data_IF_505011271773
#
_entry.id   IF_505011271773
#
_cell.length_a   1.000
_cell.length_b   1.000
_cell.length_c   1.000
_cell.angle_alpha   90.00
_cell.angle_beta   90.00
_cell.angle_gamma   90.00
#
_symmetry.space_group_name_H-M   'P 1'
#
loop_
_entity.id
_entity.type
_entity.pdbx_description
1 polymer ?
#
# COMPACT_ATOMS: atom_id res chain seq x y z
N UNK A 1 34.15 5.83 5.32
CA UNK A 1 33.22 4.79 5.35
C UNK A 1 31.99 5.04 6.43
N UNK A 2 31.46 5.94 5.84
CA UNK A 2 30.25 6.16 7.06
C UNK A 2 29.13 5.01 7.21
N UNK A 3 29.20 4.34 8.14
CA UNK A 3 28.58 3.32 8.42
C UNK A 3 26.87 3.47 8.25
N UNK A 4 26.31 3.01 7.12
CA UNK A 4 24.97 2.96 7.03
C UNK A 4 24.37 2.71 8.78
N UNK A 5 23.19 3.74 8.73
CA UNK A 5 22.72 3.56 9.87
C UNK A 5 21.40 2.27 10.64
N UNK A 6 21.53 1.38 9.23
CA UNK A 6 20.49 0.48 9.29
C UNK A 6 21.62 -0.77 10.24
N UNK A 7 22.96 -0.30 10.64
CA UNK A 7 23.28 -2.07 10.87
C UNK A 7 23.34 -1.55 12.63
N UNK A 8 22.77 -1.03 13.24
CA UNK A 8 22.95 -1.29 14.57
C UNK A 8 21.15 -1.67 15.22
N UNK A 9 20.94 -2.73 15.66
CA UNK A 9 20.26 -3.44 16.75
C UNK A 9 19.00 -2.97 16.54
N UNK A 10 18.51 -3.43 15.43
CA UNK A 10 16.90 -3.00 15.53
C UNK A 10 15.93 -2.78 14.33
N UNK A 11 16.93 -3.09 13.02
CA UNK A 11 16.29 -2.90 11.45
C UNK A 11 15.78 -4.32 11.62
N UNK A 12 16.19 -6.03 12.22
CA UNK A 12 15.71 -7.33 11.65
C UNK A 12 13.93 -6.97 12.37
N UNK A 13 13.19 -5.72 13.09
CA UNK A 13 11.74 -5.86 13.46
C UNK A 13 11.54 -4.83 12.89
N UNK A 14 11.93 -4.24 11.84
CA UNK A 14 11.94 -2.71 11.55
C UNK A 14 10.45 -3.24 10.81
N UNK A 15 9.36 -2.11 10.80
CA UNK A 15 8.07 -2.00 9.96
C UNK A 15 7.97 -0.61 9.14
N UNK A 16 7.79 -1.05 8.01
CA UNK A 16 7.67 0.23 7.18
C UNK A 16 6.35 0.76 6.29
N UNK A 17 6.14 1.60 6.45
CA UNK A 17 4.90 2.28 6.07
C UNK A 17 4.91 2.88 4.83
N UNK A 18 3.61 3.09 4.04
CA UNK A 18 3.54 3.95 2.28
C UNK A 18 2.18 4.36 2.98
N UNK A 19 2.08 5.67 3.09
CA UNK A 19 0.69 6.74 3.07
C UNK A 19 0.39 7.36 1.86
N UNK A 20 -0.50 6.77 0.84
CA UNK A 20 -0.88 7.51 -0.69
C UNK A 20 -2.27 8.36 -0.08
N UNK A 21 -2.09 9.13 -0.48
CA UNK A 21 -3.52 10.45 -0.50
C UNK A 21 -3.79 10.69 -1.49
N UNK A 22 -4.92 11.10 -2.24
CA UNK A 22 -5.47 11.26 -3.46
C UNK A 22 -6.48 11.92 -3.88
N UNK A 23 -6.83 12.78 -3.96
CA UNK A 23 -8.19 13.36 -4.44
C UNK A 23 -9.17 13.48 -6.22
N UNK A 24 -8.02 12.58 -6.53
CA UNK A 24 -8.01 12.26 -8.09
C UNK A 24 -8.01 10.54 -8.39
N UNK A 25 -8.31 10.10 -9.42
CA UNK A 25 -7.63 9.48 -10.29
C UNK A 25 -6.33 9.70 -10.83
N UNK A 26 -5.03 8.36 -10.80
CA UNK A 26 -4.28 9.01 -10.85
C UNK A 26 -3.86 9.43 -12.15
N UNK A 27 -3.92 11.07 -12.17
CA UNK A 27 -3.16 11.22 -13.03
C UNK A 27 -2.03 10.75 -13.84
N UNK A 28 -0.91 10.77 -12.51
CA UNK A 28 0.07 9.44 -13.26
C UNK A 28 -0.54 8.73 -14.01
N UNK A 29 -0.83 8.48 -15.09
CA UNK A 29 0.00 7.59 -15.72
C UNK A 29 1.68 7.29 -14.74
N UNK A 30 1.65 5.83 -14.36
CA UNK A 30 2.51 5.42 -13.69
C UNK A 30 3.82 6.28 -14.61
N UNK A 31 3.77 6.53 -16.01
CA UNK A 31 4.44 7.57 -16.90
C UNK A 31 4.43 8.88 -16.44
N UNK A 32 5.43 9.18 -15.11
CA UNK A 32 6.09 10.39 -15.07
C UNK A 32 6.96 10.08 -16.45
N UNK A 33 6.77 11.23 -17.27
CA UNK A 33 7.85 11.78 -18.35
C UNK A 33 9.12 11.36 -17.77
N UNK A 34 9.72 10.39 -18.41
CA UNK A 34 10.66 9.50 -18.54
C UNK A 34 10.91 8.90 -17.09
N UNK A 35 10.40 8.30 -16.60
CA UNK A 35 10.53 7.08 -15.18
C UNK A 35 8.79 6.11 -15.83
N UNK A 36 9.13 5.48 -16.37
CA UNK A 36 7.82 4.01 -16.36
C UNK A 36 8.46 3.42 -15.18
N UNK A 37 8.15 2.88 -14.26
CA UNK A 37 8.05 1.40 -13.33
C UNK A 37 7.40 0.80 -14.55
N UNK A 38 8.98 0.24 -15.20
CA UNK A 38 9.14 -0.84 -15.86
C UNK A 38 9.40 -2.07 -15.01
N UNK A 39 8.81 -3.38 -14.99
CA UNK A 39 9.55 -4.70 -14.43
C UNK A 39 9.31 -4.85 -12.95
N UNK A 40 7.98 -4.04 -12.33
CA UNK A 40 7.11 -4.68 -11.39
C UNK A 40 6.37 -6.55 -11.84
N UNK A 41 6.28 -6.02 -13.39
CA UNK A 41 5.22 -6.93 -13.93
C UNK A 41 3.78 -7.20 -13.00
N UNK A 42 3.45 -8.17 -13.01
CA UNK A 42 2.21 -8.80 -12.38
C UNK A 42 2.26 -9.40 -11.30
N UNK A 43 2.85 -8.83 -10.43
CA UNK A 43 3.74 -9.31 -8.77
C UNK A 43 2.36 -10.51 -8.53
N UNK A 44 1.14 -9.36 -7.98
CA UNK A 44 0.18 -10.12 -7.59
C UNK A 44 -0.86 -11.57 -8.16
N UNK A 45 -0.81 -11.33 -9.46
CA UNK A 45 -1.01 -12.52 -10.51
C UNK A 45 0.32 -13.76 -10.74
N UNK A 46 1.45 -13.71 -10.25
CA UNK A 46 2.22 -14.96 -10.57
C UNK A 46 2.20 -16.05 -10.04
N UNK A 47 1.55 -15.80 -8.61
CA UNK A 47 1.47 -16.84 -7.70
C UNK A 47 2.49 -17.28 -7.61
N UNK A 48 3.75 -16.78 -6.87
CA UNK A 48 4.98 -17.43 -6.56
C UNK A 48 5.74 -16.94 -5.35
N UNK A 49 4.90 -16.55 -4.26
CA UNK A 49 4.82 -16.61 -2.80
C UNK A 49 3.87 -17.23 -2.50
N UNK A 50 3.56 -17.11 -0.97
CA UNK A 50 2.57 -17.50 -0.46
C UNK A 50 1.18 -16.47 0.23
N UNK A 51 1.94 -14.85 -0.47
CA UNK A 51 0.99 -13.56 -0.78
C UNK A 51 0.82 -12.92 -1.12
N UNK A 52 1.00 -13.70 -2.53
CA UNK A 52 0.04 -12.81 -4.10
C UNK A 52 -1.44 -14.24 -3.95
N UNK A 53 -2.08 -13.94 -5.76
CA UNK A 53 -2.70 -14.94 -5.90
C UNK A 53 -3.93 -15.12 -5.25
N UNK A 54 -5.18 -15.07 -5.89
CA UNK A 54 -6.58 -15.46 -5.23
C UNK A 54 -7.63 -13.80 -4.86
N UNK A 55 -7.42 -13.11 -4.17
CA UNK A 55 -8.10 -12.22 -3.85
C UNK A 55 -7.05 -10.71 -3.93
N UNK A 56 -5.85 -10.71 -3.47
CA UNK A 56 -4.46 -10.25 -4.46
C UNK A 56 -4.15 -9.83 -5.48
N UNK A 57 -5.11 -11.15 -6.78
CA UNK A 57 -4.37 -11.48 -8.00
C UNK A 57 -5.18 -10.70 -8.73
N UNK A 58 -4.68 -10.33 -10.13
CA UNK A 58 -5.85 -9.37 -11.03
C UNK A 58 -5.38 -9.90 -12.85
N UNK A 59 -5.16 -9.03 -13.77
CA UNK A 59 -4.58 -9.53 -14.49
C UNK A 59 -3.87 -8.21 -15.33
N UNK A 60 -3.82 -7.48 -14.67
CA UNK A 60 -3.04 -5.52 -14.96
C UNK A 60 -1.79 -5.99 -14.47
N UNK A 61 -0.76 -5.04 -15.35
CA UNK A 61 0.46 -5.46 -14.94
C UNK A 61 0.97 -3.96 -14.63
N UNK A 62 2.33 -3.56 -13.57
CA UNK A 62 2.26 -2.41 -13.42
C UNK A 62 1.65 -1.37 -12.39
N UNK A 63 0.89 -2.49 -11.90
CA UNK A 63 -0.32 -1.13 -11.15
C UNK A 63 0.22 -1.03 -10.02
N UNK A 64 -0.50 0.07 -9.08
CA UNK A 64 -0.30 0.45 -7.53
C UNK A 64 -0.41 -0.71 -6.72
N UNK A 65 -1.70 -1.56 -7.25
CA UNK A 65 -1.25 -2.86 -6.36
C UNK A 65 0.21 -3.85 -6.77
N UNK A 66 0.44 -4.03 -8.04
CA UNK A 66 1.81 -4.45 -7.83
C UNK A 66 2.76 -4.19 -7.47
N UNK A 67 3.08 -2.76 -7.10
CA UNK A 67 3.97 -2.45 -6.15
C UNK A 67 4.13 -2.30 -5.17
N UNK A 68 2.68 -2.60 -4.49
CA UNK A 68 2.31 -2.89 -3.09
C UNK A 68 2.73 -3.83 -3.03
N UNK A 69 2.17 -5.13 -3.52
CA UNK A 69 2.37 -6.28 -3.64
C UNK A 69 4.32 -6.39 -3.27
N UNK A 70 4.82 -6.40 -4.70
CA UNK A 70 6.11 -6.47 -4.67
C UNK A 70 7.40 -5.94 -3.68
N UNK A 71 6.61 -5.11 -2.86
CA UNK A 71 7.56 -4.30 -1.62
C UNK A 71 6.75 -4.98 -0.26
N UNK A 72 5.82 -5.77 -0.27
CA UNK A 72 5.05 -6.63 0.69
C UNK A 72 5.83 -7.97 0.39
N UNK A 73 6.02 -8.32 -0.71
CA UNK A 73 6.21 -10.40 -0.54
C UNK A 73 8.03 -10.17 -0.34
N UNK A 74 8.57 -8.91 -0.59
CA UNK A 74 10.19 -9.23 -1.10
C UNK A 74 10.96 -9.10 0.44
N UNK A 75 12.04 -9.38 0.64
CA UNK A 75 13.00 -9.10 1.73
C UNK A 75 13.69 -7.70 1.51
N UNK A 76 13.07 -6.25 1.88
CA UNK A 76 13.72 -5.56 1.69
C UNK A 76 15.21 -4.85 2.20
N UNK A 77 15.67 -6.18 3.15
CA UNK A 77 17.13 -6.26 3.58
C UNK A 77 17.45 -7.43 4.26
N UNK A 78 17.96 -8.53 2.83
CA UNK A 78 17.98 -9.81 3.20
C UNK A 78 19.25 -10.03 3.83
N UNK A 79 20.45 -9.00 4.13
CA UNK A 79 21.16 -9.25 4.55
C UNK A 79 21.44 -8.74 5.96
N UNK A 80 20.45 -8.34 6.90
CA UNK A 80 19.06 -8.53 7.80
C UNK A 80 18.68 -9.57 8.49
N UNK A 81 18.33 -10.15 9.97
CA UNK A 81 17.76 -10.85 10.63
C UNK A 81 16.05 -10.76 10.18
N UNK A 82 15.17 -12.06 9.95
CA UNK A 82 13.83 -11.11 10.16
C UNK A 82 12.94 -11.87 11.48
N UNK A 83 12.81 -10.42 12.25
CA UNK A 83 11.92 -10.64 13.13
C UNK A 83 10.79 -9.75 13.23
N UNK A 84 9.98 -8.88 12.35
CA UNK A 84 8.94 -8.30 12.14
C UNK A 84 7.66 -9.05 12.20
N UNK A 85 7.02 -8.62 13.09
CA UNK A 85 6.08 -8.89 13.72
C UNK A 85 4.37 -9.23 12.86
N UNK A 86 4.57 -9.84 12.04
CA UNK A 86 3.50 -9.70 10.70
C UNK A 86 2.99 -11.21 10.20
N UNK A 87 2.48 -10.97 9.31
CA UNK A 87 2.33 -12.63 8.63
C UNK A 87 3.86 -12.64 7.01
N UNK A 88 4.35 -11.85 6.75
CA UNK A 88 5.60 -11.60 6.15
C UNK A 88 6.77 -11.45 7.88
N UNK A 89 7.65 -12.05 7.96
CA UNK A 89 8.84 -11.95 8.68
C UNK A 89 9.74 -10.91 8.80
N UNK A 90 9.58 -11.32 7.17
CA UNK A 90 10.58 -9.81 6.85
C UNK A 90 10.49 -8.82 6.75
N UNK A 91 11.64 -8.07 6.46
CA UNK A 91 11.46 -6.46 6.26
C UNK A 91 10.45 -6.09 4.75
N UNK A 92 9.41 -5.61 5.41
CA UNK A 92 8.79 -5.04 4.05
C UNK A 92 7.78 -3.71 3.98
N UNK A 93 7.40 -3.33 2.77
CA UNK A 93 6.23 -2.01 3.07
C UNK A 93 4.70 -2.64 3.74
N UNK A 94 4.07 -1.90 4.45
CA UNK A 94 2.72 -1.93 4.43
C UNK A 94 1.88 -1.17 3.94
N UNK A 95 1.18 -0.45 2.88
CA UNK A 95 0.74 0.20 2.23
C UNK A 95 -0.79 0.83 2.64
N UNK A 96 -1.03 1.83 2.72
CA UNK A 96 -2.67 2.66 3.18
C UNK A 96 -2.55 3.72 1.88
N UNK A 97 -3.70 3.48 1.77
CA UNK A 97 -4.01 4.32 0.34
C UNK A 97 -5.82 5.07 1.02
N UNK A 98 -5.56 6.74 0.83
CA UNK A 98 -6.71 7.27 0.95
C UNK A 98 -7.33 7.92 -0.34
N UNK A 99 -8.78 7.57 -0.80
CA UNK A 99 -9.13 8.94 -1.78
C UNK A 99 -9.88 9.45 -1.28
N UNK A 100 -10.10 11.00 -1.85
CA UNK A 100 -10.67 12.26 -1.23
C UNK A 100 -11.75 12.63 -2.24
N UNK A 101 -12.94 12.93 -2.33
CA UNK A 101 -13.92 13.38 -3.34
C UNK A 101 -13.95 11.99 -4.45
N UNK A 102 -13.57 11.12 -4.51
CA UNK A 102 -13.50 10.39 -5.48
C UNK A 102 -13.87 8.78 -5.09
N UNK A 103 -14.31 7.73 -5.95
CA UNK A 103 -14.73 6.92 -6.04
C UNK A 103 -14.48 5.79 -7.05
N UNK A 104 -14.65 4.40 -6.94
CA UNK A 104 -14.30 3.70 -7.94
C UNK A 104 -15.37 2.99 -8.63
N UNK A 105 -15.18 1.96 -9.41
CA UNK A 105 -16.21 1.18 -10.40
C UNK A 105 -16.55 0.54 -9.41
N UNK A 106 -16.14 -0.49 -8.27
CA UNK A 106 -16.70 -0.91 -7.12
C UNK A 106 -16.74 -0.12 -6.24
N UNK A 107 -18.15 -0.46 -5.18
CA UNK A 107 -18.50 -0.14 -4.25
C UNK A 107 -17.25 -0.30 -3.07
N UNK A 108 -17.06 0.32 -2.12
CA UNK A 108 -15.96 -0.06 -1.27
C UNK A 108 -16.87 1.13 0.24
N UNK A 109 -17.02 -0.20 1.19
CA UNK A 109 -17.70 -0.23 2.42
C UNK A 109 -16.81 -0.40 3.46
N UNK A 110 -15.99 1.20 4.00
CA UNK A 110 -14.77 0.77 5.05
C UNK A 110 -15.67 -0.41 6.67
N UNK A 111 -17.02 0.18 6.69
CA UNK A 111 -17.19 -1.01 7.72
C UNK A 111 -18.26 -2.26 7.09
N UNK A 112 -18.25 -2.21 5.71
CA UNK A 112 -18.81 -3.94 5.67
C UNK A 112 -18.05 -4.36 4.46
N UNK A 113 -16.71 -4.76 4.72
CA UNK A 113 -16.00 -5.41 3.75
C UNK A 113 -16.86 -6.63 3.35
N UNK A 114 -16.04 -7.41 2.16
CA UNK A 114 -16.40 -8.92 1.58
C UNK A 114 -17.04 -9.63 2.84
N UNK A 115 -18.51 -10.63 3.06
CA UNK A 115 -18.57 -11.68 3.83
C UNK A 115 -19.45 -10.64 5.13
N UNK A 116 -19.44 -9.04 5.03
CA UNK A 116 -20.43 -8.96 6.36
C UNK A 116 -21.59 -8.60 6.26
N UNK A 117 -22.81 -9.06 6.79
CA UNK A 117 -24.41 -8.99 6.73
C UNK A 117 -24.68 -7.69 5.99
N UNK A 118 -25.13 -7.86 4.63
CA UNK A 118 -25.36 -5.91 4.15
C UNK A 118 -24.62 -5.90 3.07
N UNK A 119 -23.57 -6.25 3.27
CA UNK A 119 -22.51 -6.13 2.02
C UNK A 119 -22.65 -6.86 0.37
N UNK A 120 -23.12 -5.69 -0.12
CA UNK A 120 -23.24 -6.30 -2.03
C UNK A 120 -22.41 -7.43 -2.44
N UNK A 121 -21.08 -7.38 -2.07
CA UNK A 121 -20.14 -8.21 -2.14
C UNK A 121 -20.21 -9.22 -1.61
N UNK A 122 -20.14 -10.46 -2.09
CA UNK A 122 -20.39 -11.98 -1.51
C UNK A 122 -18.64 -12.41 -1.11
N UNK A 123 -18.18 -11.61 -2.16
CA UNK A 123 -16.89 -12.35 -2.04
C UNK A 123 -15.62 -11.33 -2.38
N UNK A 124 -14.63 -11.07 -2.18
CA UNK A 124 -13.81 -10.14 -3.05
C UNK A 124 -14.15 -9.90 -4.31
N UNK A 125 -13.87 -8.30 -4.99
CA UNK A 125 -14.69 -8.36 -6.20
C UNK A 125 -13.35 -8.40 -7.11
N UNK A 126 -13.68 -8.77 -8.11
CA UNK A 126 -12.81 -9.13 -9.24
C UNK A 126 -12.05 -7.69 -9.76
N UNK A 127 -11.02 -7.53 -9.43
CA UNK A 127 -10.33 -6.68 -10.22
C UNK A 127 -10.28 -5.50 -11.19
N UNK A 128 -11.15 -4.45 -11.68
CA UNK A 128 -11.06 -3.99 -12.66
C UNK A 128 -10.02 -4.34 -13.96
N UNK A 129 -9.55 -4.17 -15.06
CA UNK A 129 -8.12 -4.35 -15.77
C UNK A 129 -8.19 -2.96 -16.18
N UNK A 130 -6.96 -2.67 -15.56
CA UNK A 130 -6.40 -0.86 -16.24
C UNK A 130 -5.50 -0.99 -17.08
N UNK A 131 -6.41 0.18 -18.41
CA UNK A 131 -5.28 0.30 -19.05
C UNK A 131 -4.24 1.07 -19.18
N UNK A 132 -2.82 0.30 -19.88
CA UNK A 132 -1.47 1.37 -19.91
C UNK A 132 -1.90 2.50 -20.03
N UNK A 133 -1.01 3.53 -19.85
CA UNK A 133 -1.01 5.17 -20.08
C UNK A 133 -1.96 5.99 -18.97
N UNK A 134 -2.19 7.38 -19.81
CA UNK A 134 -2.73 8.12 -18.84
C UNK A 134 -4.63 7.43 -19.06
N UNK A 135 -5.14 8.20 -18.00
CA UNK A 135 -6.83 7.38 -18.05
C UNK A 135 -7.10 8.17 -19.43
N UNK A 136 -7.90 7.96 -19.99
CA UNK A 136 -8.84 8.59 -21.22
C UNK A 136 -10.36 8.86 -20.77
N UNK A 137 -10.79 8.63 -19.89
CA UNK A 137 -12.11 8.48 -19.59
C UNK A 137 -12.21 8.25 -18.39
N UNK A 138 -13.59 8.69 -18.23
CA UNK A 138 -13.74 8.55 -16.75
C UNK A 138 -13.88 6.99 -15.86
N UNK A 139 -14.46 6.52 -16.84
CA UNK A 139 -14.25 5.19 -16.35
C UNK A 139 -13.06 4.06 -15.89
N UNK A 140 -11.99 4.82 -17.04
CA UNK A 140 -10.49 4.63 -16.61
C UNK A 140 -10.22 4.88 -15.28
N UNK A 141 -10.72 6.41 -15.02
CA UNK A 141 -10.44 7.18 -13.86
C UNK A 141 -10.72 6.33 -12.92
N UNK A 142 -11.86 5.77 -12.46
CA UNK A 142 -12.39 4.95 -11.51
C UNK A 142 -12.16 3.84 -11.46
N UNK A 143 -11.58 3.00 -12.29
CA UNK A 143 -10.82 1.35 -11.88
C UNK A 143 -9.68 1.78 -11.65
N UNK A 144 -8.87 3.25 -11.49
CA UNK A 144 -7.62 3.53 -10.97
C UNK A 144 -7.53 3.74 -8.95
N UNK A 145 -9.20 4.21 -8.93
CA UNK A 145 -9.59 4.10 -7.58
C UNK A 145 -9.92 3.19 -6.82
N UNK A 146 -10.43 1.99 -7.61
CA UNK A 146 -10.29 0.96 -7.07
C UNK A 146 -8.80 0.43 -6.85
N UNK A 147 -8.07 0.42 -7.94
CA UNK A 147 -6.64 0.11 -7.43
C UNK A 147 -5.84 0.66 -6.15
N UNK A 148 -6.36 1.84 -5.92
CA UNK A 148 -5.96 2.22 -4.87
C UNK A 148 -6.25 1.15 -3.87
N UNK A 149 -7.24 0.79 -3.54
CA UNK A 149 -8.40 -0.12 -2.79
C UNK A 149 -7.62 -1.57 -3.19
N UNK A 150 -7.14 -2.05 -3.79
CA UNK A 150 -6.40 -3.16 -4.49
C UNK A 150 -4.84 -2.96 -3.84
N UNK A 151 -4.11 -1.71 -4.14
CA UNK A 151 -2.70 -1.62 -3.45
C UNK A 151 -3.36 -1.86 -2.00
N UNK A 152 -3.75 -1.57 -0.96
CA UNK A 152 -3.97 -1.30 0.28
C UNK A 152 -4.16 -2.80 0.45
N UNK A 153 -5.04 -3.64 -0.01
CA UNK A 153 -5.03 -5.12 0.07
C UNK A 153 -3.63 -5.99 -0.16
N UNK A 154 -2.91 -5.75 -1.38
CA UNK A 154 -1.81 -6.09 -1.61
C UNK A 154 -0.54 -5.80 -0.17
N UNK A 155 -0.69 -4.49 0.06
CA UNK A 155 -0.04 -4.33 0.91
C UNK A 155 -0.28 -4.47 2.32
N UNK A 156 -1.51 -5.30 2.62
CA UNK A 156 -2.00 -5.47 3.87
C UNK A 156 -2.25 -4.01 4.77
N UNK A 157 -2.27 -2.97 4.28
CA UNK A 157 -2.75 -1.80 4.93
C UNK A 157 -4.33 -1.71 4.66
N UNK A 158 -4.71 -0.17 4.81
CA UNK A 158 -6.20 0.09 4.50
C UNK A 158 -6.22 1.27 3.50
N UNK A 159 -7.10 0.75 2.89
CA UNK A 159 -8.17 1.66 1.82
C UNK A 159 -9.49 2.39 2.92
N UNK A 160 -8.83 3.66 2.26
CA UNK A 160 -10.11 5.10 3.37
C UNK A 160 -10.62 5.94 2.00
N UNK A 161 -12.08 6.05 1.85
CA UNK A 161 -12.41 7.06 0.98
C UNK A 161 -12.95 7.96 1.94
N UNK A 162 -12.76 8.91 1.73
CA UNK A 162 -12.92 10.45 2.45
C UNK A 162 -13.72 11.09 1.32
N UNK A 163 -14.79 11.80 1.96
CA UNK A 163 -15.71 12.55 0.80
C UNK A 163 -15.83 13.68 1.74
N UNK A 164 -15.53 14.23 2.79
CA UNK A 164 -15.25 15.44 3.38
C UNK A 164 -13.71 15.96 4.30
N UNK A 165 -13.58 17.06 4.37
CA UNK A 165 -12.36 17.07 5.17
C UNK A 165 -12.36 16.55 6.70
N UNK A 166 -13.30 16.79 7.29
CA UNK A 166 -13.29 15.71 8.46
C UNK A 166 -13.24 14.37 8.27
N UNK A 167 -13.67 14.13 7.43
CA UNK A 167 -13.14 11.99 7.49
C UNK A 167 -11.98 11.93 6.77
N UNK A 168 -11.13 12.91 5.99
CA UNK A 168 -9.94 12.95 5.86
C UNK A 168 -8.73 13.00 7.73
N UNK A 169 -9.14 13.86 7.80
CA UNK A 169 -8.99 13.99 9.47
C UNK A 169 -8.93 12.74 9.96
N UNK A 170 -10.39 12.18 10.02
CA UNK A 170 -10.30 10.31 10.64
C UNK A 170 -9.87 9.50 10.03
N UNK A 171 -9.44 9.68 8.62
CA UNK A 171 -8.68 8.46 7.77
C UNK A 171 -7.72 8.37 8.62
N UNK A 172 -7.02 9.61 8.36
CA UNK A 172 -5.40 9.65 9.05
C UNK A 172 -4.88 9.55 10.14
N UNK A 173 -6.04 9.50 11.07
CA UNK A 173 -6.02 9.24 12.82
C UNK A 173 -6.17 7.87 12.64
N UNK A 174 -7.41 7.36 11.76
CA UNK A 174 -7.13 5.62 11.49
C UNK A 174 -6.26 4.66 11.33
N UNK A 175 -5.44 5.61 10.23
CA UNK A 175 -4.28 5.23 9.99
C UNK A 175 -3.15 5.38 10.91
N UNK A 176 -2.89 6.41 11.67
CA UNK A 176 -1.76 5.88 12.30
C UNK A 176 -2.31 5.49 13.91
N UNK A 177 -3.34 5.42 14.13
CA UNK A 177 -4.00 4.18 15.12
C UNK A 177 -3.68 2.95 15.13
N UNK A 178 -3.91 2.47 13.70
CA UNK A 178 -3.19 1.28 12.95
C UNK A 178 -1.77 0.94 13.03
N UNK A 179 -0.98 1.84 12.70
CA UNK A 179 0.73 1.82 12.70
C UNK A 179 0.80 1.92 13.96
N UNK A 180 0.19 2.34 15.20
CA UNK A 180 0.60 2.20 16.46
C UNK A 180 -0.02 0.91 17.04
N UNK A 181 -0.82 0.00 16.38
CA UNK A 181 -1.33 -1.40 16.95
C UNK A 181 0.14 -2.07 16.31
N UNK A 182 0.33 -1.53 15.09
CA UNK A 182 1.49 -2.84 14.69
C UNK A 182 2.72 -2.18 14.97
N UNK A 183 2.93 -1.02 15.69
CA UNK A 183 4.46 -1.04 16.37
C UNK A 183 4.57 -1.38 17.55
N UNK A 184 3.40 -0.92 18.73
CA UNK A 184 3.59 -1.47 19.86
C UNK A 184 4.29 0.20 20.70
N UNK A 185 3.86 0.18 21.87
CA UNK A 185 4.81 1.55 22.54
C UNK A 185 6.71 1.10 22.65
N UNK A 186 6.93 2.53 21.89
CA UNK A 186 8.28 2.82 22.17
C UNK A 186 8.83 2.56 20.60
N UNK A 187 8.33 2.63 19.87
CA UNK A 187 8.86 2.97 18.58
C UNK A 187 9.56 4.12 18.11
N UNK A 188 10.70 4.49 17.22
CA UNK A 188 10.89 5.58 16.95
C UNK A 188 10.66 5.88 15.25
N UNK A 189 9.97 6.65 15.55
CA UNK A 189 8.74 7.58 14.34
C UNK A 189 9.62 8.00 13.04
N UNK A 190 10.37 8.04 12.14
CA UNK A 190 10.90 8.77 10.77
C UNK A 190 9.65 9.07 9.99
N UNK A 191 9.22 10.29 10.14
CA UNK A 191 8.58 10.87 9.29
C UNK A 191 8.85 11.66 8.27
N UNK A 192 8.82 11.20 7.31
CA UNK A 192 9.48 12.16 5.62
C UNK A 192 8.30 12.50 5.16
N UNK A 193 7.85 13.66 4.99
CA UNK A 193 6.48 14.52 4.08
C UNK A 193 7.21 15.50 3.09
N UNK A 194 6.38 14.57 1.60
CA UNK A 194 6.43 15.67 0.67
C UNK A 194 5.13 15.87 0.13
N UNK A 195 4.93 16.50 -0.92
CA UNK A 195 3.67 17.25 -1.71
C UNK A 195 4.12 16.96 -3.09
N UNK A 196 3.66 15.38 -3.68
CA UNK A 196 3.44 15.09 -4.94
C UNK A 196 3.69 16.43 -6.07
N UNK A 197 4.55 16.57 -6.54
CA UNK A 197 4.99 17.36 -7.50
C UNK A 197 6.07 16.52 -8.51
N UNK A 198 5.13 15.63 -9.41
CA UNK A 198 5.99 15.04 -10.34
C UNK A 198 7.40 14.39 -9.75
N UNK A 199 7.37 12.98 -9.26
CA UNK A 199 8.86 12.05 -9.55
C UNK A 199 9.35 11.57 -8.23
N UNK A 200 9.15 11.51 -6.99
CA UNK A 200 9.57 11.02 -5.86
C UNK A 200 8.63 10.19 -5.61
N UNK A 201 9.56 8.95 -5.02
CA UNK A 201 8.22 7.72 -4.12
C UNK A 201 9.43 8.10 -2.74
N UNK A 202 7.88 7.97 -1.98
CA UNK A 202 8.25 7.63 -0.16
C UNK A 202 8.24 6.78 0.42
N UNK A 203 9.42 6.43 0.73
CA UNK A 203 9.54 5.24 1.68
C UNK A 203 9.65 5.96 3.38
N UNK A 204 9.13 5.63 3.82
CA UNK A 204 9.18 5.91 5.73
C UNK A 204 9.03 4.06 6.76
N UNK A 205 10.22 4.20 7.66
CA UNK A 205 10.69 3.26 7.96
C UNK A 205 10.61 3.58 9.68
N UNK A 206 9.95 2.64 10.22
CA UNK A 206 10.04 2.83 12.00
C UNK A 206 10.57 1.45 12.83
N UNK A 207 11.81 1.81 13.13
CA UNK A 207 12.52 0.97 14.07
C UNK A 207 12.36 0.84 15.31
N UNK A 208 12.40 -0.39 15.87
CA UNK A 208 12.49 -0.71 17.18
C UNK A 208 13.41 -1.73 17.66
N UNK A 209 14.47 -1.67 18.50
CA UNK A 209 15.27 -2.85 19.24
C UNK A 209 14.08 -3.81 19.35
N UNK A 210 14.44 -4.95 18.69
CA UNK A 210 13.65 -6.10 18.50
C UNK A 210 14.15 -6.99 20.11
N UNK A 211 12.54 -6.91 20.78
CA UNK A 211 12.25 -7.73 22.22
C UNK A 211 12.05 -9.07 21.54
N UNK A 212 13.32 -9.72 22.06
CA UNK A 212 13.43 -10.81 21.84
C UNK A 212 12.95 -11.04 23.27
N UNK A 213 12.76 -12.47 23.08
CA UNK A 213 12.27 -13.25 24.54
C UNK A 213 12.93 -13.07 26.07
#
# INVERSE_FOLDING_TARGET
TEASPYAEQGAECQQNFAILVTDGADNVAFVTSGNTVTGIANTDGDANTAFDGGKYADTSENTLADIAMEYYENDLAPDIGNMVPDEANHQHMVTYTVAFGVEGTISFDPDCPPNCPGSVLSEWPAWPAISSGTPNNATEEAKRIDDLWHAAINGRGKFISAKSTQQLVDALTSITADIGKRTGPGSAVALNSQKLQAGTFLYGGLGRRCAGL
#
